data_IF_967121635013
#
_entry.id   IF_967121635013
#
_cell.length_a   1.000
_cell.length_b   1.000
_cell.length_c   1.000
_cell.angle_alpha   90.00
_cell.angle_beta   90.00
_cell.angle_gamma   90.00
#
_symmetry.space_group_name_H-M   'P 1'
#
loop_
_entity.id
_entity.type
_entity.pdbx_description
1 polymer ?
#
# COMPACT_ATOMS: atom_id res chain seq x y z
N UNK A 1 -6.15 -55.99 32.62
CA UNK A 1 -6.04 -57.50 31.65
C UNK A 1 -5.91 -57.03 29.99
N UNK A 2 -5.17 -56.95 29.80
CA UNK A 2 -5.17 -56.80 28.12
C UNK A 2 -5.15 -58.20 27.42
N UNK A 3 -5.85 -58.00 26.41
CA UNK A 3 -6.19 -59.48 25.38
C UNK A 3 -4.50 -59.11 24.20
N UNK A 4 -4.49 -60.27 23.93
CA UNK A 4 -3.22 -60.24 22.79
C UNK A 4 -4.13 -60.16 21.36
N UNK A 5 -3.71 -60.01 20.24
CA UNK A 5 -3.17 -60.58 18.62
C UNK A 5 -4.26 -61.08 18.15
N UNK A 6 -3.47 -61.61 16.78
CA UNK A 6 -2.45 -61.76 15.80
C UNK A 6 -2.93 -60.58 14.32
N UNK A 7 -1.48 -60.35 13.85
CA UNK A 7 -1.24 -60.35 12.47
C UNK A 7 -1.95 -60.56 11.07
N UNK A 8 -1.52 -59.71 9.85
CA UNK A 8 -1.96 -59.88 8.30
C UNK A 8 -0.80 -59.61 7.91
N UNK A 9 -0.28 -60.20 7.38
CA UNK A 9 0.85 -59.82 6.24
C UNK A 9 -0.04 -59.80 5.22
N UNK A 10 0.65 -58.63 3.99
CA UNK A 10 0.48 -59.15 2.47
C UNK A 10 1.60 -58.06 2.22
N UNK A 11 2.35 -58.55 1.19
CA UNK A 11 3.36 -58.19 0.09
C UNK A 11 2.66 -58.51 -1.06
N UNK A 12 2.73 -57.55 -2.17
CA UNK A 12 2.84 -57.64 -3.41
C UNK A 12 4.42 -57.10 -3.88
N UNK A 13 5.45 -57.61 -4.47
CA UNK A 13 6.11 -57.50 -5.51
C UNK A 13 5.39 -57.51 -7.13
N UNK A 14 6.50 -56.71 -7.83
CA UNK A 14 6.23 -56.67 -9.24
C UNK A 14 5.51 -55.30 -9.60
N UNK A 15 6.51 -54.66 -10.50
CA UNK A 15 7.40 -55.32 -12.17
C UNK A 15 7.93 -54.10 -12.56
N UNK A 16 9.42 -54.39 -12.70
CA UNK A 16 10.34 -54.12 -14.16
C UNK A 16 9.81 -52.32 -14.79
N UNK A 17 10.97 -51.94 -14.90
CA UNK A 17 11.37 -50.79 -15.96
C UNK A 17 11.37 -51.38 -17.37
N UNK A 18 11.18 -50.63 -18.21
CA UNK A 18 12.10 -50.53 -19.77
C UNK A 18 11.96 -49.08 -19.64
N UNK A 19 13.02 -48.31 -20.17
CA UNK A 19 13.99 -47.78 -20.84
C UNK A 19 13.82 -47.38 -22.24
N UNK A 20 14.77 -45.87 -22.40
CA UNK A 20 14.89 -45.58 -23.80
C UNK A 20 13.91 -45.59 -24.68
N UNK A 21 13.77 -43.60 -25.23
CA UNK A 21 13.76 -43.34 -26.46
C UNK A 21 12.92 -42.47 -26.49
N UNK A 22 12.64 -41.10 -26.14
CA UNK A 22 12.29 -39.69 -26.67
C UNK A 22 13.38 -38.90 -26.75
N UNK A 23 14.63 -38.70 -27.99
CA UNK A 23 15.92 -38.12 -27.96
C UNK A 23 15.01 -37.34 -29.59
N UNK A 24 15.31 -36.54 -29.74
CA UNK A 24 15.01 -35.37 -30.79
C UNK A 24 13.35 -35.45 -31.77
N UNK A 25 12.79 -33.87 -31.02
CA UNK A 25 12.05 -33.00 -31.72
C UNK A 25 11.98 -32.00 -31.44
N UNK A 26 12.51 -31.54 -30.05
CA UNK A 26 12.66 -30.07 -29.73
C UNK A 26 13.79 -28.96 -29.36
N UNK A 27 15.06 -29.12 -31.06
CA UNK A 27 15.66 -28.16 -31.34
C UNK A 27 15.52 -27.51 -32.45
N UNK A 28 14.42 -27.43 -32.95
CA UNK A 28 14.50 -26.29 -34.18
C UNK A 28 13.32 -25.41 -34.19
N UNK A 29 12.78 -24.90 -32.84
CA UNK A 29 11.73 -24.00 -32.87
C UNK A 29 12.75 -22.32 -32.25
N UNK A 30 13.65 -22.66 -31.70
CA UNK A 30 14.26 -21.89 -30.57
C UNK A 30 15.25 -20.90 -31.33
N UNK A 31 15.40 -21.22 -32.83
CA UNK A 31 16.22 -19.87 -33.98
C UNK A 31 15.59 -18.91 -34.38
N UNK A 32 13.96 -18.93 -34.59
CA UNK A 32 13.41 -18.09 -35.16
C UNK A 32 12.54 -16.64 -34.45
N UNK A 33 12.97 -17.26 -33.36
CA UNK A 33 12.63 -15.98 -32.50
C UNK A 33 13.07 -14.90 -31.84
N UNK A 34 14.92 -15.20 -32.11
CA UNK A 34 15.66 -14.03 -31.85
C UNK A 34 16.11 -13.38 -32.78
N UNK A 35 15.58 -13.21 -33.89
CA UNK A 35 16.09 -11.94 -34.68
C UNK A 35 14.38 -11.44 -34.99
N UNK A 36 13.84 -11.40 -34.15
CA UNK A 36 12.84 -10.14 -34.44
C UNK A 36 12.84 -9.19 -33.13
N UNK A 37 13.92 -9.19 -31.91
CA UNK A 37 13.71 -8.46 -31.03
C UNK A 37 15.15 -7.32 -31.05
N UNK A 38 15.79 -7.82 -31.74
CA UNK A 38 16.99 -7.01 -32.09
C UNK A 38 16.98 -5.65 -33.06
N UNK A 39 15.64 -5.40 -33.88
CA UNK A 39 14.89 -4.47 -34.75
C UNK A 39 14.60 -3.33 -33.76
N UNK A 40 13.99 -3.66 -32.68
CA UNK A 40 13.16 -2.70 -32.04
C UNK A 40 13.89 -2.07 -31.06
N UNK A 41 15.25 -2.10 -30.33
CA UNK A 41 15.92 -1.45 -29.56
C UNK A 41 16.55 -0.44 -30.32
N UNK A 42 16.64 -0.11 -31.29
CA UNK A 42 16.99 1.52 -31.56
C UNK A 42 16.99 2.41 -31.74
N UNK A 43 14.94 1.74 -31.68
CA UNK A 43 13.87 3.40 -31.91
C UNK A 43 13.46 4.03 -30.37
N UNK A 44 13.75 3.54 -29.17
CA UNK A 44 13.15 3.70 -27.60
C UNK A 44 14.59 4.67 -27.04
N UNK A 45 15.61 4.91 -27.76
CA UNK A 45 16.44 5.58 -27.31
C UNK A 45 16.61 7.23 -27.67
N UNK A 46 15.68 7.18 -27.81
CA UNK A 46 15.49 9.06 -27.63
C UNK A 46 14.41 10.09 -27.50
N UNK A 47 14.00 9.23 -26.72
CA UNK A 47 13.50 10.59 -25.96
C UNK A 47 13.33 10.38 -24.15
N UNK A 48 14.53 10.17 -23.87
CA UNK A 48 15.20 11.21 -22.79
C UNK A 48 15.79 12.63 -22.98
N UNK A 49 14.11 12.86 -23.10
CA UNK A 49 14.16 14.33 -22.77
C UNK A 49 14.13 15.06 -21.67
N UNK A 50 15.45 15.63 -21.04
CA UNK A 50 15.33 16.42 -20.28
C UNK A 50 13.82 17.75 -20.21
N UNK A 51 13.28 16.92 -20.15
CA UNK A 51 11.60 18.05 -19.19
C UNK A 51 12.15 18.37 -18.37
N UNK A 52 12.58 19.41 -18.15
CA UNK A 52 12.35 20.24 -17.11
C UNK A 52 10.78 20.31 -16.33
N UNK A 53 10.57 19.72 -15.42
CA UNK A 53 8.84 20.27 -14.92
C UNK A 53 8.63 20.88 -14.84
N UNK A 54 8.14 21.01 -16.18
CA UNK A 54 7.10 22.59 -15.99
C UNK A 54 6.43 23.04 -15.15
N UNK A 55 6.86 24.47 -14.96
CA UNK A 55 6.30 25.15 -13.65
C UNK A 55 4.76 25.05 -13.85
N UNK A 56 4.04 24.33 -13.44
CA UNK A 56 3.02 24.11 -13.50
C UNK A 56 2.20 25.51 -12.95
N UNK A 57 1.88 26.10 -13.35
CA UNK A 57 1.46 27.57 -13.24
C UNK A 57 -0.04 27.49 -11.85
N UNK A 58 0.48 27.42 -11.12
CA UNK A 58 0.17 27.59 -9.66
C UNK A 58 -1.49 28.58 -9.61
N UNK A 59 -2.39 28.02 -10.14
CA UNK A 59 -3.65 28.63 -10.45
C UNK A 59 -3.96 28.50 -9.03
N UNK A 60 -4.26 29.41 -8.47
CA UNK A 60 -4.99 29.63 -6.98
C UNK A 60 -6.04 28.49 -6.84
N UNK A 61 -5.97 27.61 -5.89
CA UNK A 61 -7.21 26.51 -5.23
C UNK A 61 -8.15 27.23 -5.03
N UNK A 62 -8.78 26.83 -6.27
CA UNK A 62 -10.59 28.42 -5.79
C UNK A 62 -11.50 27.89 -4.82
N UNK A 63 -11.06 26.17 -4.33
CA UNK A 63 -12.10 26.23 -3.26
C UNK A 63 -11.45 25.89 -1.79
N UNK A 64 -10.56 26.50 -1.66
CA UNK A 64 -9.77 25.88 -0.73
C UNK A 64 -8.89 27.23 -0.22
N UNK A 65 -8.91 27.43 0.77
CA UNK A 65 -7.89 28.01 1.58
C UNK A 65 -6.73 27.54 1.86
N UNK A 66 -6.27 27.76 0.70
CA UNK A 66 -4.61 26.53 0.27
C UNK A 66 -3.70 27.92 0.66
N UNK A 67 -2.65 27.40 2.22
CA UNK A 67 -1.15 28.25 2.31
C UNK A 67 -0.50 28.04 1.36
N UNK A 68 -0.11 26.88 1.26
CA UNK A 68 1.11 26.31 0.41
C UNK A 68 0.59 24.91 -0.24
N UNK A 69 1.43 25.29 -1.52
CA UNK A 69 1.32 23.92 -2.58
C UNK A 69 2.98 22.81 -2.48
N UNK A 70 3.18 22.11 -2.24
CA UNK A 70 4.36 21.13 -2.16
C UNK A 70 4.50 19.60 -2.66
N UNK A 71 5.65 19.41 -3.42
CA UNK A 71 5.62 18.01 -3.68
C UNK A 71 6.42 16.96 -2.72
N UNK A 72 5.83 15.48 -2.40
CA UNK A 72 6.30 14.63 -1.32
C UNK A 72 6.66 13.85 -1.94
N UNK A 73 7.26 12.91 -1.74
CA UNK A 73 7.07 11.45 -2.49
C UNK A 73 6.76 9.97 -1.79
N UNK A 74 7.18 9.40 -1.98
CA UNK A 74 7.12 8.06 -0.64
C UNK A 74 7.95 8.56 0.33
N UNK A 75 6.86 8.79 1.37
CA UNK A 75 6.88 8.51 3.36
C UNK A 75 6.22 7.62 3.82
N UNK A 76 7.09 7.21 4.93
CA UNK A 76 6.66 6.17 5.83
C UNK A 76 5.66 7.25 7.04
N UNK A 77 4.80 7.36 7.09
CA UNK A 77 3.78 7.58 8.42
C UNK A 77 2.97 7.20 8.69
N UNK A 78 2.35 7.13 10.19
CA UNK A 78 1.30 6.20 10.90
C UNK A 78 -0.22 6.73 11.05
N UNK A 79 -0.92 5.55 11.12
CA UNK A 79 -2.30 5.28 11.41
C UNK A 79 -2.56 4.57 12.50
N UNK A 80 -3.62 5.57 13.21
CA UNK A 80 -3.90 5.17 14.44
C UNK A 80 -5.35 4.85 14.40
N UNK A 81 -5.37 3.25 15.01
CA UNK A 81 -7.12 3.26 14.64
C UNK A 81 -7.50 2.05 15.70
N UNK A 82 -8.57 1.09 15.91
CA UNK A 82 -9.43 0.50 16.57
C UNK A 82 -8.33 -0.85 16.20
N UNK A 83 -8.58 -1.79 16.96
CA UNK A 83 -8.36 -3.58 16.66
C UNK A 83 -8.53 -4.09 15.25
N UNK A 84 -9.92 -3.75 15.61
CA UNK A 84 -10.84 -4.27 14.50
C UNK A 84 -10.52 -3.80 13.33
N UNK A 85 -10.67 -2.52 13.02
CA UNK A 85 -10.36 -1.65 11.68
C UNK A 85 -8.95 -2.28 11.55
N UNK A 86 -7.88 -1.74 12.46
CA UNK A 86 -6.51 -2.77 12.06
C UNK A 86 -6.53 -4.01 11.22
N UNK A 87 -6.86 -5.03 11.67
CA UNK A 87 -7.06 -6.08 11.33
C UNK A 87 -8.15 -6.30 9.90
N UNK A 88 -9.16 -5.44 9.83
CA UNK A 88 -9.68 -5.35 8.66
C UNK A 88 -8.93 -4.77 7.52
N UNK A 89 -8.31 -3.75 7.67
CA UNK A 89 -7.27 -3.22 6.83
C UNK A 89 -6.28 -4.17 6.00
N UNK A 90 -5.58 -4.87 7.99
CA UNK A 90 -4.56 -5.57 7.25
C UNK A 90 -5.15 -6.89 5.94
N UNK A 91 -6.32 -7.48 6.65
CA UNK A 91 -6.84 -8.60 5.84
C UNK A 91 -7.22 -8.17 4.02
N UNK A 92 -8.09 -7.55 4.57
CA UNK A 92 -8.44 -6.39 3.17
C UNK A 92 -7.73 -5.73 2.26
N UNK A 93 -6.29 -5.86 2.42
CA UNK A 93 -5.11 -5.00 1.70
C UNK A 93 -6.13 -3.49 1.22
N UNK A 94 -6.61 -3.24 2.29
CA UNK A 94 -7.22 -1.55 2.01
C UNK A 94 -8.03 -0.87 3.08
N UNK A 95 -7.05 0.33 2.50
CA UNK A 95 -8.08 1.41 3.91
C UNK A 95 -9.38 2.46 3.28
N UNK A 96 -10.04 2.47 4.43
CA UNK A 96 -11.49 3.17 3.50
C UNK A 96 -11.52 4.28 4.29
N UNK A 97 -11.82 5.10 3.50
CA UNK A 97 -12.30 6.81 4.05
C UNK A 97 -12.88 6.34 5.20
N UNK A 98 -12.82 7.36 6.35
CA UNK A 98 -13.81 7.82 7.46
C UNK A 98 -15.00 8.36 6.93
N UNK A 99 -16.14 8.84 8.20
CA UNK A 99 -16.91 9.14 7.44
C UNK A 99 -16.71 10.53 7.99
N UNK A 100 -16.09 11.25 8.50
CA UNK A 100 -16.26 12.94 9.11
C UNK A 100 -14.07 12.72 9.84
N UNK A 101 -13.90 14.12 9.77
CA UNK A 101 -12.78 14.56 10.46
C UNK A 101 -12.70 16.02 10.22
N UNK A 102 -11.09 16.44 10.99
CA UNK A 102 -10.93 17.51 10.91
C UNK A 102 -10.79 17.92 8.78
N UNK A 103 -10.23 17.54 8.22
CA UNK A 103 -10.22 17.52 6.61
C UNK A 103 -11.90 16.64 5.87
N UNK A 104 -12.78 16.05 7.07
CA UNK A 104 -13.70 15.77 5.71
C UNK A 104 -13.85 13.87 5.84
N UNK A 105 -14.22 13.51 4.97
CA UNK A 105 -14.05 11.95 4.83
C UNK A 105 -13.02 11.33 3.82
N UNK A 106 -11.85 11.37 4.56
CA UNK A 106 -10.67 10.82 4.12
C UNK A 106 -9.82 10.20 5.08
N UNK A 107 -8.39 9.34 4.51
CA UNK A 107 -7.78 8.88 5.34
C UNK A 107 -6.62 8.83 5.44
N UNK A 108 -6.73 9.43 7.10
CA UNK A 108 -5.37 10.24 7.43
C UNK A 108 -4.41 9.07 8.17
N UNK A 109 -3.23 10.58 8.41
CA UNK A 109 -1.64 9.90 8.27
C UNK A 109 -1.05 10.85 9.48
N UNK A 110 -0.20 10.75 10.21
CA UNK A 110 0.72 11.15 10.94
C UNK A 110 2.21 10.95 10.50
N UNK A 111 3.08 11.90 10.16
CA UNK A 111 4.59 11.57 10.65
C UNK A 111 4.89 10.80 11.95
N UNK A 112 4.40 11.51 12.83
CA UNK A 112 4.49 11.12 14.76
C UNK A 112 3.53 9.96 14.96
N UNK A 113 4.15 8.80 15.54
CA UNK A 113 3.16 8.02 16.09
C UNK A 113 2.07 8.69 17.34
N UNK A 114 2.67 9.46 18.07
CA UNK A 114 2.10 10.21 19.29
C UNK A 114 0.83 10.84 18.50
N UNK A 115 1.37 11.71 17.49
CA UNK A 115 0.15 12.48 16.90
C UNK A 115 -1.00 11.34 16.23
N UNK A 116 -0.73 10.70 15.47
CA UNK A 116 -1.48 9.69 15.37
C UNK A 116 -2.57 9.12 16.57
N UNK A 117 -1.53 8.34 17.43
CA UNK A 117 -2.59 7.68 18.53
C UNK A 117 -3.48 8.96 18.72
N UNK A 118 -2.86 10.13 19.69
CA UNK A 118 -3.37 11.51 20.21
C UNK A 118 -4.60 11.90 19.51
N UNK A 119 -5.27 11.77 18.32
CA UNK A 119 -5.94 12.32 17.72
C UNK A 119 -7.38 11.12 17.43
N UNK A 120 -6.76 9.66 17.23
CA UNK A 120 -7.51 8.62 17.78
C UNK A 120 -8.57 8.72 18.58
N UNK A 121 -7.45 8.68 20.22
CA UNK A 121 -8.22 8.64 20.99
C UNK A 121 -9.09 9.79 21.43
N UNK A 122 -8.71 11.07 21.01
CA UNK A 122 -9.60 12.38 20.88
C UNK A 122 -10.96 11.93 20.05
N UNK A 123 -10.62 11.23 19.34
CA UNK A 123 -12.23 10.94 18.07
C UNK A 123 -13.23 9.73 18.63
N UNK A 124 -12.47 8.94 19.06
CA UNK A 124 -13.29 7.73 19.14
C UNK A 124 -13.45 6.94 20.58
N UNK A 125 -12.67 8.23 21.53
CA UNK A 125 -12.47 7.70 23.01
C UNK A 125 -12.11 6.02 23.67
N UNK A 126 -11.04 5.94 22.47
CA UNK A 126 -10.78 4.70 22.86
C UNK A 126 -9.61 4.40 23.31
N UNK A 127 -9.94 3.64 24.58
CA UNK A 127 -8.61 3.54 25.69
C UNK A 127 -7.17 2.90 24.86
N UNK A 128 -7.43 2.08 23.83
CA UNK A 128 -6.28 1.25 23.11
C UNK A 128 -6.75 1.38 21.72
N UNK A 129 -5.45 1.75 21.13
CA UNK A 129 -5.34 2.17 19.72
C UNK A 129 -4.18 1.11 19.12
N UNK A 130 -4.51 1.21 17.88
CA UNK A 130 -3.95 0.00 17.02
C UNK A 130 -2.67 1.04 16.05
N UNK A 131 -1.46 1.25 15.57
CA UNK A 131 -1.27 1.84 15.26
C UNK A 131 -0.27 1.10 13.96
N UNK A 132 -1.08 1.42 12.78
CA UNK A 132 -0.18 1.12 11.22
C UNK A 132 1.10 2.15 11.34
N UNK A 133 2.30 1.21 10.71
CA UNK A 133 3.36 2.17 10.10
C UNK A 133 2.93 1.93 8.67
N UNK A 134 2.82 2.64 7.49
CA UNK A 134 2.97 2.47 5.78
C UNK A 134 2.94 3.38 5.09
N UNK A 135 4.03 3.16 3.98
CA UNK A 135 4.81 3.89 3.14
C UNK A 135 3.25 4.55 2.09
N UNK A 136 3.41 5.79 2.15
CA UNK A 136 2.27 6.63 1.20
C UNK A 136 3.16 7.20 0.45
N UNK A 137 2.62 7.69 -0.83
CA UNK A 137 2.95 8.59 -1.83
C UNK A 137 2.28 9.38 -2.10
N UNK A 138 2.87 10.79 -1.47
CA UNK A 138 1.86 12.56 -0.83
C UNK A 138 1.84 13.13 -2.70
N UNK A 139 2.96 12.72 -3.35
CA UNK A 139 2.42 13.71 -4.51
C UNK A 139 2.33 15.24 -4.17
N UNK A 140 1.59 15.74 -4.81
CA UNK A 140 1.15 17.29 -4.14
C UNK A 140 0.08 17.57 -3.56
N UNK A 141 0.69 17.98 -2.45
CA UNK A 141 0.20 18.21 -0.92
C UNK A 141 0.05 19.59 -1.10
N UNK A 142 -1.71 20.02 -1.12
CA UNK A 142 -1.81 21.38 -0.25
C UNK A 142 -1.88 21.10 1.17
N UNK A 143 -1.66 22.48 1.79
CA UNK A 143 -1.42 22.75 3.03
C UNK A 143 -2.66 23.78 3.29
N UNK A 144 -3.79 23.44 3.74
CA UNK A 144 -4.94 24.31 4.27
C UNK A 144 -4.64 24.44 5.48
N UNK A 145 -6.10 25.41 5.66
CA UNK A 145 -6.06 26.01 6.86
C UNK A 145 -7.17 25.19 7.81
N UNK A 146 -7.08 25.26 9.09
CA UNK A 146 -7.37 24.26 10.31
C UNK A 146 -8.59 24.65 10.11
N UNK A 147 -9.54 23.31 10.01
CA UNK A 147 -10.91 23.39 9.72
C UNK A 147 -11.93 23.46 8.27
N UNK A 148 -11.06 23.45 7.25
CA UNK A 148 -10.99 23.50 5.55
C UNK A 148 -11.53 22.12 5.38
N UNK A 149 -12.63 21.63 5.31
CA UNK A 149 -13.23 20.79 4.74
C UNK A 149 -12.69 19.81 3.37
N UNK A 150 -11.74 19.22 2.83
CA UNK A 150 -11.13 18.84 1.82
C UNK A 150 -11.94 17.67 1.43
N UNK A 151 -12.57 17.90 0.07
CA UNK A 151 -13.74 16.80 -0.70
C UNK A 151 -12.68 16.22 -1.92
N UNK A 152 -12.59 15.10 -2.04
CA UNK A 152 -11.22 14.29 -2.62
C UNK A 152 -11.36 14.85 -4.15
N UNK A 153 -12.66 14.94 -4.78
CA UNK A 153 -12.96 14.92 -6.28
C UNK A 153 -12.53 16.34 -6.55
N UNK A 154 -12.84 17.14 -5.32
CA UNK A 154 -12.19 18.71 -5.50
C UNK A 154 -10.96 18.88 -5.31
N UNK A 155 -10.21 18.29 -4.60
CA UNK A 155 -8.35 17.82 -4.27
C UNK A 155 -7.95 17.51 -5.72
N UNK A 156 -8.63 16.82 -6.34
CA UNK A 156 -8.45 15.97 -7.51
C UNK A 156 -8.40 16.92 -8.99
N UNK A 157 -9.52 17.57 -9.11
CA UNK A 157 -9.33 18.61 -9.96
C UNK A 157 -8.44 19.94 -9.69
N UNK A 158 -8.16 20.31 -8.47
CA UNK A 158 -6.76 21.11 -8.17
C UNK A 158 -5.93 20.57 -8.52
N UNK A 159 -5.69 19.58 -9.25
CA UNK A 159 -4.69 18.91 -9.31
C UNK A 159 -3.58 18.10 -8.09
N UNK A 160 -4.26 18.09 -7.15
CA UNK A 160 -3.38 18.08 -5.77
C UNK A 160 -3.91 16.76 -5.97
N UNK A 161 -2.84 15.57 -4.92
CA UNK A 161 -3.09 14.27 -4.60
C UNK A 161 -3.35 13.70 -3.01
N UNK A 162 -2.71 15.26 -1.72
CA UNK A 162 -3.00 14.67 -0.98
C UNK A 162 -3.31 16.33 -0.19
N UNK A 163 -4.00 16.27 1.22
CA UNK A 163 -4.32 17.44 1.59
C UNK A 163 -3.18 17.54 3.08
N UNK A 164 -3.04 18.76 4.44
CA UNK A 164 -2.17 18.32 5.14
C UNK A 164 -3.13 19.71 5.74
N UNK A 165 -3.21 19.78 6.43
CA UNK A 165 -3.97 20.61 8.01
C UNK A 165 -2.56 21.47 8.55
N UNK A 166 -2.52 22.97 8.54
CA UNK A 166 -1.55 23.71 8.75
C UNK A 166 -1.30 23.28 10.47
N UNK A 167 0.15 23.86 10.86
CA UNK A 167 0.12 23.95 12.22
C UNK A 167 -0.33 22.37 12.86
N UNK A 168 -0.76 21.03 12.48
CA UNK A 168 -0.73 20.26 12.42
C UNK A 168 -0.06 18.94 12.08
N UNK A 169 0.11 17.46 12.62
CA UNK A 169 0.74 16.80 12.01
C UNK A 169 -0.24 15.62 11.05
N UNK A 170 -1.11 15.92 10.43
CA UNK A 170 -2.14 15.40 9.87
C UNK A 170 -1.80 15.59 8.41
N UNK A 171 -2.07 14.16 7.66
CA UNK A 171 -2.25 14.60 5.95
C UNK A 171 -3.11 13.44 5.85
N UNK A 172 -4.13 13.73 4.73
CA UNK A 172 -5.29 12.69 4.26
C UNK A 172 -5.06 13.11 3.03
N UNK A 173 -5.30 11.70 2.46
CA UNK A 173 -5.78 11.00 1.22
C UNK A 173 -7.05 10.57 1.25
N UNK A 174 -7.18 11.57 -0.60
CA UNK A 174 -8.61 10.85 -1.08
C UNK A 174 -9.17 9.34 -0.47
N UNK A 175 -10.32 8.98 -0.47
CA UNK A 175 -10.85 7.56 -0.18
C UNK A 175 -10.44 6.89 -1.33
N UNK A 176 -10.68 7.50 -2.86
CA UNK A 176 -10.61 6.69 -4.00
C UNK A 176 -8.80 6.62 -4.36
N UNK A 177 -7.98 7.03 -3.64
CA UNK A 177 -6.73 7.15 -4.12
C UNK A 177 -5.04 6.11 -3.16
N UNK A 178 -6.11 4.89 -3.44
CA UNK A 178 -5.74 3.80 -3.01
C UNK A 178 -4.32 3.46 -3.51
N UNK A 179 -4.12 3.91 -4.82
CA UNK A 179 -3.01 3.90 -5.64
C UNK A 179 -1.53 4.52 -4.83
N UNK A 180 -2.21 5.66 -3.37
CA UNK A 180 -1.00 6.31 -2.93
C UNK A 180 -0.60 5.88 -1.71
N UNK A 181 -0.96 4.35 -1.40
CA UNK A 181 -0.83 3.68 0.05
C UNK A 181 -0.13 2.17 -0.96
N UNK A 182 1.09 2.14 0.34
CA UNK A 182 1.88 0.71 -0.19
C UNK A 182 1.25 -0.37 0.27
N UNK A 183 0.24 -0.99 0.51
CA UNK A 183 -0.30 -1.73 0.67
C UNK A 183 0.72 -3.52 1.22
N UNK A 184 1.69 -3.37 0.87
CA UNK A 184 2.79 -4.60 0.65
C UNK A 184 3.94 -4.22 1.89
N UNK A 185 3.65 -2.74 1.92
CA UNK A 185 4.28 -2.21 3.50
C UNK A 185 4.11 -2.35 4.63
N UNK A 186 2.51 -3.05 4.62
CA UNK A 186 2.12 -3.51 6.22
C UNK A 186 2.64 -5.16 6.34
N UNK A 187 2.92 -5.84 4.97
CA UNK A 187 3.39 -7.16 5.40
C UNK A 187 4.76 -7.61 5.55
N UNK A 188 5.83 -6.58 5.36
CA UNK A 188 7.15 -6.12 5.21
C UNK A 188 7.92 -5.44 6.96
N UNK A 189 6.10 -5.12 8.02
CA UNK A 189 6.45 -5.23 9.44
C UNK A 189 6.02 -6.81 9.64
N UNK A 190 7.43 -7.46 9.60
CA UNK A 190 7.09 -9.14 9.77
C UNK A 190 6.30 -8.69 11.20
N UNK A 191 5.09 -9.46 11.54
CA UNK A 191 4.49 -9.71 12.65
C UNK A 191 5.40 -10.14 13.73
N UNK A 192 6.32 -9.87 14.96
CA UNK A 192 7.10 -10.53 15.32
C UNK A 192 5.93 -11.27 16.30
N UNK A 193 5.37 -12.73 16.04
CA UNK A 193 4.60 -13.51 16.41
C UNK A 193 3.35 -13.07 16.78
N UNK A 194 2.26 -13.28 16.98
CA UNK A 194 0.94 -13.67 17.60
C UNK A 194 0.78 -14.18 18.52
N UNK A 195 2.10 -14.56 19.27
CA UNK A 195 2.38 -14.73 20.67
C UNK A 195 3.09 -13.92 21.57
N UNK A 196 3.22 -12.57 21.51
CA UNK A 196 3.60 -11.08 21.85
C UNK A 196 2.63 -10.26 21.75
N UNK A 197 1.95 -9.85 22.93
CA UNK A 197 1.12 -8.75 23.50
C UNK A 197 1.53 -7.69 22.34
N UNK A 198 0.71 -7.28 21.49
CA UNK A 198 0.23 -5.88 21.26
C UNK A 198 1.03 -5.12 22.91
N UNK A 199 1.80 -4.24 22.27
CA UNK A 199 2.35 -3.24 23.01
C UNK A 199 0.81 -2.06 24.07
N UNK A 200 0.53 -2.69 25.16
CA UNK A 200 -0.41 -1.96 25.75
C UNK A 200 0.33 -1.05 26.39
N UNK A 201 0.40 0.12 26.23
CA UNK A 201 0.33 1.50 27.08
C UNK A 201 -0.84 2.17 26.70
#
# INVERSE_FOLDING_TARGET
MPRLCPRGIARRRGQTRPALQVRKQNQKSNQRGQQATKKKQVAHEQLSGNEKPSPIADKPLRHYNVIRLFRRGWVWLYHATSSKRASGIILNKRFLPGVDGSLGGNIYFSTRRAAAVRRQRAVENLEKVEVLVVKVWLRRVAEVEQGTRVDGRLLGNEGCDSAREFGNDVYCIPGDSWMNINMKSLDNLSYPNSNRRWWRW
#
